data_IF_350805532150
#
_entry.id   IF_350805532150
#
_cell.length_a   1.000
_cell.length_b   1.000
_cell.length_c   1.000
_cell.angle_alpha   90.00
_cell.angle_beta   90.00
_cell.angle_gamma   90.00
#
_symmetry.space_group_name_H-M   'P 1'
#
loop_
_entity.id
_entity.type
_entity.pdbx_description
1 polymer ?
#
# COMPACT_ATOMS: atom_id res chain seq x y z
N UNK A 1 -11.07 30.99 13.20
CA UNK A 1 -10.86 30.02 14.01
C UNK A 1 -11.32 28.41 12.90
N UNK A 2 -12.11 28.58 12.13
CA UNK A 2 -11.66 27.27 11.07
C UNK A 2 -10.35 26.78 10.75
N UNK A 3 -9.49 27.54 10.27
CA UNK A 3 -8.05 27.45 9.08
C UNK A 3 -7.26 27.48 10.68
N UNK A 4 -7.16 27.22 12.15
CA UNK A 4 -6.61 27.08 13.11
C UNK A 4 -7.08 25.44 13.56
N UNK A 5 -8.28 25.23 13.40
CA UNK A 5 -9.00 23.79 13.29
C UNK A 5 -8.48 22.84 12.39
N UNK A 6 -8.38 23.69 10.90
CA UNK A 6 -8.17 23.00 9.93
C UNK A 6 -7.02 22.26 10.05
N UNK A 7 -5.56 23.46 10.52
CA UNK A 7 -4.37 23.47 10.60
C UNK A 7 -4.24 22.17 11.56
N UNK A 8 -4.66 22.32 12.97
CA UNK A 8 -4.71 21.84 13.98
C UNK A 8 -4.80 20.11 13.83
N UNK A 9 -5.59 19.70 12.85
CA UNK A 9 -6.28 18.31 12.68
C UNK A 9 -5.39 17.81 12.08
N UNK A 10 -4.73 18.67 10.47
CA UNK A 10 -3.87 17.90 9.64
C UNK A 10 -2.97 17.80 10.24
N UNK A 11 -2.21 18.59 11.64
CA UNK A 11 -0.68 18.54 12.13
C UNK A 11 -0.93 16.75 13.63
N UNK A 12 -2.23 16.56 13.64
CA UNK A 12 -3.00 15.47 14.47
C UNK A 12 -3.47 14.41 13.80
N UNK A 13 -3.50 14.82 12.50
CA UNK A 13 -3.48 13.15 11.41
C UNK A 13 -2.16 12.72 11.05
N UNK A 14 -1.19 14.05 10.57
CA UNK A 14 0.22 13.69 10.59
C UNK A 14 1.05 13.06 11.58
N UNK A 15 1.11 13.99 12.85
CA UNK A 15 1.70 12.98 14.57
C UNK A 15 0.78 11.59 15.02
N UNK A 16 -0.37 11.17 14.44
CA UNK A 16 -1.21 10.10 14.58
C UNK A 16 0.29 8.88 13.21
N UNK A 17 0.33 9.48 12.09
CA UNK A 17 0.93 8.39 11.71
C UNK A 17 2.27 8.64 11.74
N UNK A 18 2.67 9.42 12.19
CA UNK A 18 4.30 9.35 12.49
C UNK A 18 4.87 8.59 13.54
N UNK A 19 3.77 7.59 13.92
CA UNK A 19 4.08 6.35 14.69
C UNK A 19 4.91 5.46 14.71
N UNK A 20 6.02 4.51 15.32
CA UNK A 20 6.48 4.10 14.95
C UNK A 20 5.96 2.72 14.15
N UNK A 21 4.82 2.38 14.32
CA UNK A 21 4.04 1.30 13.50
C UNK A 21 4.12 1.89 12.03
N UNK A 22 4.15 2.80 11.31
CA UNK A 22 4.66 3.10 10.23
C UNK A 22 6.08 2.70 9.54
N UNK A 23 7.24 2.69 10.21
CA UNK A 23 8.22 2.30 9.79
C UNK A 23 8.16 0.68 9.97
N UNK A 24 7.35 0.05 11.14
CA UNK A 24 6.92 -1.69 10.87
C UNK A 24 6.20 -2.15 9.54
N UNK A 25 5.29 -1.39 9.44
CA UNK A 25 4.38 -1.86 8.63
C UNK A 25 5.56 -1.59 6.68
N UNK A 26 6.25 -0.40 7.13
CA UNK A 26 7.22 -0.35 5.42
C UNK A 26 8.01 -1.40 5.75
N UNK A 27 8.54 -2.27 7.17
CA UNK A 27 9.71 -3.19 7.33
C UNK A 27 8.63 -4.20 6.38
N UNK A 28 7.52 -5.14 6.82
CA UNK A 28 6.68 -6.05 6.81
C UNK A 28 6.11 -6.03 5.16
N UNK A 29 5.97 -4.66 4.52
CA UNK A 29 5.40 -5.02 2.94
C UNK A 29 6.68 -5.19 2.55
N UNK A 30 7.61 -4.43 2.45
CA UNK A 30 9.22 -4.65 2.39
C UNK A 30 9.44 -6.06 1.70
N UNK A 31 9.44 -6.96 2.65
CA UNK A 31 10.12 -8.19 2.96
C UNK A 31 9.03 -9.11 2.00
N UNK A 32 8.02 -8.92 1.37
CA UNK A 32 6.31 -9.59 0.63
C UNK A 32 6.48 -8.96 -0.79
N UNK A 33 6.95 -7.36 -0.72
CA UNK A 33 7.01 -6.93 -2.41
C UNK A 33 7.54 -7.17 -3.09
N UNK A 34 8.75 -7.87 -3.34
CA UNK A 34 9.39 -8.48 -4.68
C UNK A 34 8.94 -9.57 -5.13
N UNK A 35 8.18 -10.87 -3.94
CA UNK A 35 7.32 -11.98 -4.44
C UNK A 35 5.46 -11.32 -5.15
N UNK A 36 4.90 -10.20 -4.07
CA UNK A 36 3.88 -9.50 -5.24
C UNK A 36 4.06 -8.96 -6.12
N UNK A 37 5.69 -8.27 -6.85
CA UNK A 37 5.81 -7.78 -8.30
C UNK A 37 5.58 -8.97 -9.22
N UNK A 38 6.29 -9.99 -8.80
CA UNK A 38 6.23 -11.20 -9.91
C UNK A 38 5.28 -11.93 -9.66
N UNK A 39 4.55 -12.14 -8.57
CA UNK A 39 3.09 -13.15 -8.54
C UNK A 39 2.13 -12.44 -9.53
N UNK A 40 1.87 -10.78 -9.45
CA UNK A 40 0.86 -10.00 -10.29
C UNK A 40 1.33 -10.28 -12.01
N UNK A 41 2.86 -9.96 -12.30
CA UNK A 41 3.60 -10.23 -13.63
C UNK A 41 2.81 -11.66 -14.07
N UNK A 42 3.68 -12.50 -13.38
CA UNK A 42 3.09 -13.83 -13.65
C UNK A 42 1.45 -14.24 -14.50
N UNK A 43 0.53 -13.35 -13.74
CA UNK A 43 -0.49 -13.56 -13.29
C UNK A 43 -1.46 -12.53 -14.98
N UNK A 44 -0.57 -11.58 -14.77
CA UNK A 44 -0.84 -10.54 -16.02
C UNK A 44 -0.17 -11.13 -17.37
N UNK A 45 0.80 -12.09 -17.60
CA UNK A 45 1.22 -12.13 -18.34
C UNK A 45 0.68 -13.33 -19.31
N UNK A 46 -0.01 -14.50 -18.00
CA UNK A 46 -1.32 -15.36 -18.05
C UNK A 46 -2.44 -15.06 -19.30
N UNK A 47 -2.56 -13.84 -18.49
CA UNK A 47 -4.29 -13.29 -18.86
C UNK A 47 -3.86 -13.15 -20.60
N UNK A 48 -2.69 -12.12 -20.71
CA UNK A 48 -2.94 -12.41 -22.42
C UNK A 48 -2.58 -12.98 -23.15
N UNK A 49 -1.40 -14.07 -22.53
CA UNK A 49 -1.31 -15.63 -23.47
C UNK A 49 -2.86 -16.64 -23.71
N UNK A 50 -3.83 -16.02 -22.32
CA UNK A 50 -4.68 -17.38 -22.15
C UNK A 50 -6.32 -16.86 -22.25
N UNK A 51 -6.22 -16.11 -21.92
CA UNK A 51 -7.62 -15.04 -22.16
C UNK A 51 -7.47 -13.37 -22.83
N UNK A 52 -6.55 -13.39 -23.84
CA UNK A 52 -6.38 -12.41 -25.54
C UNK A 52 -7.02 -10.86 -24.22
N UNK A 53 -6.31 -10.47 -23.25
CA UNK A 53 -6.50 -9.72 -22.42
C UNK A 53 -5.14 -8.25 -22.97
N UNK A 54 -5.47 -7.70 -22.53
CA UNK A 54 -4.28 -6.27 -22.58
C UNK A 54 -3.34 -5.38 -21.34
N UNK A 55 -2.41 -5.35 -21.47
CA UNK A 55 -1.62 -4.53 -20.19
C UNK A 55 -2.06 -3.82 -20.31
N UNK A 56 -2.71 -3.41 -18.76
CA UNK A 56 -2.42 -1.98 -18.74
C UNK A 56 -1.65 -1.47 -16.89
N UNK A 57 -0.88 -0.82 -17.24
CA UNK A 57 0.63 -0.91 -16.40
C UNK A 57 -0.32 -0.37 -15.25
N UNK A 58 -1.07 0.96 -15.23
CA UNK A 58 -1.51 1.21 -13.30
C UNK A 58 -2.44 0.62 -12.89
N UNK A 59 -3.25 -0.46 -13.70
CA UNK A 59 -4.27 -1.63 -12.74
C UNK A 59 -2.88 -2.64 -12.10
N UNK A 60 -2.32 -2.81 -13.22
CA UNK A 60 -1.39 -3.34 -12.69
C UNK A 60 0.20 -3.13 -10.99
N UNK A 61 0.04 -2.04 -11.39
CA UNK A 61 0.76 -1.44 -9.78
C UNK A 61 -0.25 -1.49 -9.02
N UNK A 62 -1.39 -1.27 -9.03
CA UNK A 62 -2.66 -1.46 -8.33
C UNK A 62 -2.93 -3.04 -7.49
N UNK A 63 -2.69 -4.00 -8.57
CA UNK A 63 -2.87 -5.44 -8.31
C UNK A 63 -1.42 -5.62 -7.16
N UNK A 64 -0.68 -5.39 -7.51
CA UNK A 64 0.88 -5.02 -7.04
C UNK A 64 0.72 -4.37 -5.58
N UNK A 65 0.31 -3.30 -5.07
CA UNK A 65 0.10 -3.15 -3.78
C UNK A 65 -1.06 -3.74 -2.91
N UNK A 66 -2.34 -3.92 -3.79
CA UNK A 66 -3.14 -4.75 -2.84
C UNK A 66 -2.45 -6.41 -3.00
N UNK A 67 -1.88 -6.98 -3.56
CA UNK A 67 -1.61 -8.24 -3.30
C UNK A 67 -0.40 -8.30 -2.24
N UNK A 68 0.33 -7.15 -1.88
CA UNK A 68 1.20 -7.60 -1.42
C UNK A 68 0.90 -6.99 0.25
N UNK A 69 -0.30 -6.08 0.47
CA UNK A 69 -0.89 -5.63 1.66
C UNK A 69 -1.92 -7.56 1.70
N UNK A 70 -2.84 -8.03 0.88
CA UNK A 70 -3.35 -9.06 1.46
C UNK A 70 -2.65 -10.17 2.15
N UNK A 71 -1.45 -10.01 1.74
CA UNK A 71 -0.63 -11.11 2.59
C UNK A 71 0.33 -10.78 3.45
N UNK A 72 -0.38 -9.65 4.27
CA UNK A 72 0.25 -8.93 5.22
C UNK A 72 -1.14 -8.52 6.35
N UNK A 73 -2.32 -8.44 5.87
CA UNK A 73 -3.07 -8.02 6.02
C UNK A 73 -3.87 -8.53 7.96
N UNK A 74 -3.05 -9.50 7.73
CA UNK A 74 -3.43 -10.52 9.04
C UNK A 74 -2.44 -9.94 10.29
N UNK A 75 -1.37 -8.71 9.63
CA UNK A 75 -0.13 -8.49 11.38
C UNK A 75 -0.86 -7.49 11.95
N UNK A 76 -0.41 -7.59 13.00
CA UNK A 76 -1.03 -6.74 14.13
C UNK A 76 -0.83 -5.06 14.01
N UNK A 77 0.74 -4.69 12.81
CA UNK A 77 0.67 -3.46 12.18
C UNK A 77 -0.90 -2.73 11.66
N UNK A 78 -0.95 -4.12 10.90
CA UNK A 78 -2.38 -3.54 9.76
C UNK A 78 -3.59 -3.53 10.05
N UNK A 79 -3.98 -3.62 11.31
CA UNK A 79 -5.01 -3.86 12.18
C UNK A 79 -5.44 -2.64 11.41
N UNK A 80 -6.81 -2.89 11.17
CA UNK A 80 -8.15 -1.51 10.80
C UNK A 80 -7.66 -0.61 9.60
N UNK A 81 -6.71 -1.05 8.87
CA UNK A 81 -6.09 -0.56 7.65
C UNK A 81 -7.07 -1.13 6.63
N UNK A 82 -7.66 -0.16 5.18
CA UNK A 82 -8.76 -0.71 4.22
C UNK A 82 -7.13 -0.73 3.23
N UNK A 83 -8.10 -1.95 2.19
CA UNK A 83 -7.27 -2.00 1.25
C UNK A 83 -6.72 -0.71 0.48
N UNK A 84 -8.11 0.06 0.09
CA UNK A 84 -8.46 1.46 -0.23
C UNK A 84 -7.14 2.38 0.52
N UNK A 85 -7.21 2.63 1.76
CA UNK A 85 -6.40 3.26 2.27
C UNK A 85 -4.59 2.92 1.93
N UNK A 86 -4.37 1.66 2.03
CA UNK A 86 -3.15 1.24 1.77
C UNK A 86 -2.57 1.55 0.22
N UNK A 87 -3.32 1.65 -1.11
CA UNK A 87 -3.31 1.94 -2.06
C UNK A 87 -2.80 3.34 -2.60
N UNK A 88 -3.58 3.70 -1.75
CA UNK A 88 -4.07 6.08 -2.00
C UNK A 88 -2.39 6.40 -1.32
N UNK A 89 -2.19 6.06 0.38
CA UNK A 89 -1.15 6.27 1.42
C UNK A 89 0.10 5.36 0.93
N UNK A 90 0.18 4.54 -0.77
CA UNK A 90 1.50 3.83 -0.09
C UNK A 90 2.94 4.15 -0.37
N UNK A 91 3.04 5.91 -0.46
CA UNK A 91 4.34 5.91 -0.69
C UNK A 91 4.66 6.56 0.59
N UNK A 92 3.85 6.60 1.40
CA UNK A 92 4.15 6.91 3.17
C UNK A 92 4.92 5.44 3.81
N UNK A 93 4.73 4.54 3.28
CA UNK A 93 5.20 3.09 3.94
C UNK A 93 6.82 3.18 3.21
N UNK A 94 7.32 4.03 2.68
CA UNK A 94 8.70 3.76 2.19
C UNK A 94 9.31 5.08 2.29
N UNK A 95 8.96 5.68 2.61
CA UNK A 95 9.57 7.29 3.05
C UNK A 95 10.19 7.44 4.07
N UNK A 96 11.48 6.69 3.69
CA UNK A 96 12.98 7.35 5.17
C UNK A 96 13.00 8.89 5.10
N UNK A 97 13.16 9.54 6.32
CA UNK A 97 13.05 10.80 6.55
C UNK A 97 14.52 10.30 7.60
#
# INVERSE_FOLDING_TARGET
MQLLEDQRLSSEEDKLWWSPDSKEKGKVLWKVLPAAIMWIIWKTRNDVAFNNDTINVEDTKVKIKLQAFFWVSGEKCFKGLSAEYVVSYWERFFRIH
#
